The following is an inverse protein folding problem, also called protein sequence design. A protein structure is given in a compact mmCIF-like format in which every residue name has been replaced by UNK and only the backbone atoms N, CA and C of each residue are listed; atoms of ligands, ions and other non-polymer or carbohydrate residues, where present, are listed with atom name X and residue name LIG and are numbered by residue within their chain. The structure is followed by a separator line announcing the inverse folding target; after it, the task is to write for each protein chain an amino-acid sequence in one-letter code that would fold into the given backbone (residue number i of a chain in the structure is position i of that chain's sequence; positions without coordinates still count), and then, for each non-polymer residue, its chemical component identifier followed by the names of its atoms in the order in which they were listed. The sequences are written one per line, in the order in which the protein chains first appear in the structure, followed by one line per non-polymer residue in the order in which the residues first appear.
data_IF_657980926954
#
_entry.id   IF_657980926954
#
_cell.length_a   1.000
_cell.length_b   1.000
_cell.length_c   1.000
_cell.angle_alpha   90.00
_cell.angle_beta   90.00
_cell.angle_gamma   90.00
#
_symmetry.space_group_name_H-M   'P 1'
#
loop_
_entity.id
_entity.type
_entity.pdbx_description
1 polymer ?
#
# COMPACT_ATOMS: atom_id res chain seq x y z
N UNK A 1 -9.76 -14.38 3.92
CA UNK A 1 -7.89 -13.88 4.14
C UNK A 1 -8.17 -12.90 3.57
N UNK A 2 -7.54 -11.56 4.29
CA UNK A 2 -7.23 -10.17 3.96
C UNK A 2 -6.09 -10.16 3.12
N UNK A 3 -5.74 -9.27 1.92
CA UNK A 3 -4.58 -9.29 1.40
C UNK A 3 -4.44 -7.78 1.31
N UNK A 4 -3.54 -7.00 1.32
CA UNK A 4 -3.25 -5.71 1.01
C UNK A 4 -2.16 -5.53 0.25
N UNK A 5 -1.66 -4.91 -1.16
CA UNK A 5 -0.81 -4.47 -1.51
C UNK A 5 -0.15 -3.10 -1.46
N UNK A 6 1.19 -2.65 -1.12
CA UNK A 6 2.30 -1.71 -0.69
C UNK A 6 2.93 -1.81 -1.41
N UNK A 7 3.75 -0.17 -1.59
CA UNK A 7 4.57 -0.57 -2.77
C UNK A 7 4.69 1.58 -2.79
N UNK A 8 5.57 2.06 -2.89
CA UNK A 8 5.54 3.92 -3.91
C UNK A 8 4.73 3.81 -5.10
N UNK A 9 4.34 5.17 -5.39
CA UNK A 9 3.59 5.01 -7.08
C UNK A 9 4.39 4.57 -7.65
N UNK A 10 4.21 4.31 -8.82
CA UNK A 10 4.43 3.54 -10.37
C UNK A 10 5.46 2.83 -9.86
N UNK A 11 5.14 1.46 -9.14
CA UNK A 11 5.33 0.31 -9.12
C UNK A 11 4.71 -0.74 -9.34
N UNK A 12 3.59 -0.58 -10.20
CA UNK A 12 2.84 -1.46 -10.75
C UNK A 12 2.21 -2.27 -9.62
N UNK A 13 1.27 -1.62 -8.94
CA UNK A 13 0.39 -2.43 -7.71
C UNK A 13 -0.91 -1.67 -8.36
N UNK A 14 -1.66 -1.28 -9.27
CA UNK A 14 -2.76 -1.46 -9.35
C UNK A 14 -3.01 -2.11 -10.81
N UNK A 15 -1.59 -2.75 -11.33
CA UNK A 15 -2.04 -3.76 -12.64
C UNK A 15 -1.31 -5.23 -12.02
N UNK A 16 -1.10 -5.56 -10.57
CA UNK A 16 -0.87 -6.64 -9.56
C UNK A 16 -2.36 -6.50 -9.52
N UNK A 17 -2.92 -5.94 -8.81
CA UNK A 17 -4.00 -5.71 -8.36
C UNK A 17 -5.09 -6.10 -9.58
N UNK A 18 -5.40 -5.59 -10.81
CA UNK A 18 -5.95 -5.88 -11.82
C UNK A 18 -6.15 -7.41 -12.22
N UNK A 19 -4.72 -8.15 -12.11
CA UNK A 19 -4.31 -9.53 -12.13
C UNK A 19 -5.06 -10.54 -11.27
N UNK A 20 -4.48 -10.02 -10.34
CA UNK A 20 -5.26 -10.53 -8.83
C UNK A 20 -6.78 -10.54 -9.25
N UNK A 21 -6.88 -9.34 -9.39
CA UNK A 21 -8.79 -10.09 -9.61
C UNK A 21 -9.58 -10.68 -10.85
N UNK A 22 -8.59 -10.55 -11.90
CA UNK A 22 -8.93 -12.02 -12.88
C UNK A 22 -8.89 -13.20 -12.46
N UNK A 23 -7.87 -13.41 -11.70
CA UNK A 23 -7.63 -15.10 -11.04
C UNK A 23 -8.25 -15.37 -9.51
N UNK A 24 -8.08 -14.77 -8.50
CA UNK A 24 -8.80 -14.85 -7.33
C UNK A 24 -10.72 -14.36 -7.41
N UNK A 25 -11.24 -15.80 -7.67
CA UNK A 25 -12.60 -15.80 -7.56
C UNK A 25 -13.11 -15.97 -6.44
N UNK A 26 -14.34 -15.11 -5.85
CA UNK A 26 -15.16 -15.02 -4.57
C UNK A 26 -14.10 -14.45 -3.64
N UNK A 27 -13.06 -13.35 -4.09
CA UNK A 27 -12.57 -12.64 -3.17
C UNK A 27 -13.66 -10.46 -3.91
N UNK A 28 -13.54 -10.15 -2.78
CA UNK A 28 -14.07 -8.61 -2.96
C UNK A 28 -12.58 -8.22 -3.08
N UNK A 29 -12.68 -7.16 -3.92
CA UNK A 29 -11.89 -5.92 -4.49
C UNK A 29 -12.04 -4.73 -3.96
N UNK A 30 -11.08 -3.76 -3.06
CA UNK A 30 -11.31 -2.38 -2.55
C UNK A 30 -10.56 -2.13 -3.68
N UNK A 31 -10.73 -1.07 -4.17
CA UNK A 31 -9.87 0.29 -5.03
C UNK A 31 -8.99 1.00 -3.66
N UNK A 32 -8.09 1.74 -4.43
CA UNK A 32 -6.89 2.69 -3.71
C UNK A 32 -8.60 3.80 -3.28
N UNK A 33 -7.92 4.30 -2.16
CA UNK A 33 -8.72 5.19 -1.22
C UNK A 33 -9.06 6.81 -1.89
N UNK A 34 -7.84 7.36 -2.98
CA UNK A 34 -7.81 8.11 -4.01
C UNK A 34 -9.05 8.00 -4.97
N UNK A 35 -9.40 7.05 -5.72
CA UNK A 35 -10.58 7.19 -6.41
C UNK A 35 -11.86 7.11 -6.22
N UNK A 36 -12.21 6.38 -4.89
CA UNK A 36 -13.39 6.35 -3.69
C UNK A 36 -13.72 7.78 -3.21
N UNK A 37 -12.83 8.48 -2.88
CA UNK A 37 -13.03 10.05 -1.93
C UNK A 37 -13.15 10.83 -3.13
N UNK A 38 -12.07 10.57 -4.80
CA UNK A 38 -12.76 11.43 -5.53
C UNK A 38 -13.87 11.39 -5.93
N UNK A 39 -14.83 9.78 -6.11
CA UNK A 39 -16.37 9.86 -6.53
C UNK A 39 -17.07 9.91 -5.01
N UNK A 40 -16.91 10.51 -4.03
CA UNK A 40 -17.33 10.96 -3.24
C UNK A 40 -17.10 12.77 -2.87
N UNK A 41 -16.66 12.90 -4.23
CA UNK A 41 -16.88 14.13 -4.19
C UNK A 41 -15.70 15.20 -3.57
N UNK A 42 -14.53 14.71 -3.30
CA UNK A 42 -13.18 15.28 -2.42
C UNK A 42 -12.40 15.48 -3.51
N UNK A 43 -11.89 16.60 -3.78
CA UNK A 43 -10.98 17.27 -5.11
C UNK A 43 -9.58 17.30 -4.09
N UNK A 44 -8.32 16.06 -4.75
CA UNK A 44 -6.74 16.23 -4.26
C UNK A 44 -6.30 16.98 -5.35
N UNK A 45 -5.42 17.32 -4.61
CA UNK A 45 -4.11 18.44 -5.33
C UNK A 45 -3.73 17.29 -6.62
N UNK A 46 -2.74 18.03 -7.51
CA UNK A 46 -1.87 16.91 -8.48
C UNK A 46 -0.89 16.39 -7.72
N UNK A 47 -0.40 17.20 -6.50
CA UNK A 47 0.82 16.08 -5.54
C UNK A 47 0.09 16.57 -4.40
N UNK A 48 -0.50 14.76 -3.71
CA UNK A 48 -1.41 15.65 -2.27
C UNK A 48 -0.35 16.17 -1.17
N UNK A 49 -1.11 17.43 -0.23
CA UNK A 49 -0.92 17.44 0.68
C UNK A 49 -0.46 16.89 1.76
N UNK A 50 0.07 16.93 3.41
CA UNK A 50 0.01 16.10 4.08
C UNK A 50 -1.38 15.77 4.64
N UNK A 51 -2.07 16.92 4.70
CA UNK A 51 -3.26 16.97 5.13
C UNK A 51 -4.02 15.80 4.52
N UNK A 52 -4.22 16.04 2.86
CA UNK A 52 -5.01 15.24 1.53
C UNK A 52 -4.07 13.55 1.97
N UNK A 53 -3.06 13.10 2.59
CA UNK A 53 -2.07 12.16 2.90
C UNK A 53 -3.05 11.71 4.22
N UNK A 54 -3.28 12.46 5.28
CA UNK A 54 -4.01 11.50 6.52
C UNK A 54 -5.24 11.88 5.86
N UNK A 55 -6.27 12.19 5.36
CA UNK A 55 -7.71 11.44 4.83
C UNK A 55 -7.81 10.39 4.24
N UNK A 56 -6.85 10.21 3.42
CA UNK A 56 -6.64 9.07 2.41
C UNK A 56 -5.75 7.70 3.57
N UNK A 57 -5.43 8.07 4.14
CA UNK A 57 -4.95 7.02 5.60
C UNK A 57 -6.25 6.83 6.64
N UNK A 58 -6.86 7.81 7.12
CA UNK A 58 -8.04 7.35 7.38
C UNK A 58 -9.01 6.76 6.28
N UNK A 59 -9.20 7.34 5.64
CA UNK A 59 -10.33 6.19 4.60
C UNK A 59 -9.92 4.67 4.56
N UNK A 60 -8.19 4.80 4.12
CA UNK A 60 -7.85 3.54 4.14
C UNK A 60 -8.24 2.20 5.35
N UNK A 61 -7.80 3.43 6.48
CA UNK A 61 -7.39 2.20 8.12
C UNK A 61 -9.32 2.13 7.74
N UNK A 62 -10.46 2.83 7.62
CA UNK A 62 -12.05 2.58 7.86
C UNK A 62 -12.31 1.71 6.92
N UNK A 63 -11.60 1.07 5.57
CA UNK A 63 -11.86 0.14 5.15
C UNK A 63 -11.47 -1.10 4.76
N UNK A 64 -10.44 -0.96 5.66
CA UNK A 64 -9.40 -2.50 6.40
C UNK A 64 -10.54 -2.58 7.25
N UNK A 65 -10.69 -1.86 8.63
CA UNK A 65 -11.84 -1.96 9.89
C UNK A 65 -13.25 -2.65 9.44
N UNK A 66 -13.48 -2.12 8.17
CA UNK A 66 -15.11 -2.63 8.21
C UNK A 66 -15.30 -3.80 6.66
N UNK A 67 -14.47 -4.01 6.45
CA UNK A 67 -13.90 -5.13 5.41
C UNK A 67 -14.63 -6.50 6.04
N UNK A 68 -15.32 -7.36 4.62
CA UNK A 68 -14.86 -8.98 5.37
C UNK A 68 -13.89 -9.77 5.34
N UNK A 69 -13.71 -10.77 5.10
CA UNK A 69 -12.42 -11.78 4.90
C UNK A 69 -12.84 -12.07 3.60
N UNK A 70 -11.65 -12.62 2.55
CA UNK A 70 -11.71 -12.73 1.35
C UNK A 70 -11.66 -11.45 0.49
N UNK A 71 -10.69 -10.89 1.17
CA UNK A 71 -10.82 -9.53 0.02
C UNK A 71 -8.99 -8.73 -0.13
N UNK A 72 -9.12 -8.13 -1.41
CA UNK A 72 -7.92 -7.59 -1.86
C UNK A 72 -7.70 -5.97 -1.61
N UNK A 73 -7.02 -5.43 -0.89
CA UNK A 73 -7.30 -3.86 -0.88
C UNK A 73 -5.88 -3.76 -1.93
N UNK A 74 -6.42 -2.82 -3.42
CA UNK A 74 -5.11 -2.06 -4.07
C UNK A 74 -4.26 -1.41 -2.90
N UNK A 75 -4.40 -0.70 -2.00
CA UNK A 75 -3.17 0.21 -1.37
C UNK A 75 -3.73 -0.55 0.51
N UNK A 76 -2.90 -0.39 0.92
CA UNK A 76 -2.28 -0.80 2.81
C UNK A 76 -2.41 0.84 2.72
N UNK A 77 -2.68 1.23 4.11
CA UNK A 77 -2.60 1.91 5.45
C UNK A 77 -1.31 1.98 5.14
N UNK A 78 -0.48 1.29 4.78
CA UNK A 78 0.96 2.01 5.09
C UNK A 78 2.02 2.77 4.18
N UNK A 79 1.44 2.52 3.11
CA UNK A 79 1.69 3.44 1.78
C UNK A 79 1.43 5.01 2.15
N UNK A 80 0.31 5.69 2.85
CA UNK A 80 0.23 6.77 3.25
C UNK A 80 0.45 7.01 4.89
N UNK A 81 0.83 6.32 5.62
CA UNK A 81 2.13 6.28 6.71
C UNK A 81 3.57 7.17 5.99
N UNK A 82 3.79 5.68 4.67
CA UNK A 82 5.17 6.32 4.16
C UNK A 82 5.48 7.81 3.23
N UNK A 83 4.32 8.07 3.21
CA UNK A 83 3.89 9.46 2.56
C UNK A 83 3.78 10.66 3.38
N UNK A 84 3.50 10.63 4.07
CA UNK A 84 3.11 11.23 5.68
C UNK A 84 4.78 11.54 6.74
N UNK A 85 5.54 10.29 6.32
CA UNK A 85 6.81 10.28 7.26
C UNK A 85 7.58 11.52 6.49
N UNK A 86 7.56 11.38 4.54
CA UNK A 86 8.18 11.81 3.79
C UNK A 86 8.18 13.02 3.67
N UNK A 87 6.92 13.52 3.41
CA UNK A 87 5.84 14.87 3.23
C UNK A 87 6.06 15.95 4.94
N UNK A 88 5.72 15.35 5.76
CA UNK A 88 5.25 15.90 6.67
C UNK A 88 5.88 16.68 8.07
N UNK A 89 6.90 17.07 7.79
CA UNK A 89 8.21 17.85 8.20
C UNK A 89 7.38 18.00 9.87
N UNK A 90 8.25 17.87 10.59
CA UNK A 90 8.05 18.31 12.22
C UNK A 90 7.18 18.22 12.97
N UNK A 91 5.58 17.60 12.51
CA UNK A 91 4.12 17.12 13.12
C UNK A 91 4.60 15.56 13.64
N UNK A 92 5.97 15.51 14.53
CA UNK A 92 6.21 14.31 15.19
C UNK A 92 4.67 13.60 15.56
N UNK A 93 3.67 14.09 16.38
CA UNK A 93 2.80 14.18 17.35
C UNK A 93 1.89 13.03 16.37
N UNK A 94 1.29 13.59 15.78
CA UNK A 94 0.27 12.96 14.58
C UNK A 94 1.31 11.87 13.19
N UNK A 95 2.32 11.77 12.83
CA UNK A 95 2.87 10.48 12.75
C UNK A 95 2.51 9.55 13.80
N UNK A 96 3.47 10.02 14.90
CA UNK A 96 3.35 8.85 15.84
C UNK A 96 1.50 8.16 16.28
N UNK A 97 0.84 8.93 16.09
CA UNK A 97 -0.50 8.56 16.34
C UNK A 97 -0.79 7.57 15.01
N UNK A 98 -0.43 8.17 14.00
CA UNK A 98 -0.82 7.07 12.76
C UNK A 98 -0.20 5.90 12.91
N UNK A 99 1.31 5.84 13.20
CA UNK A 99 1.92 4.83 12.86
C UNK A 99 1.33 3.31 14.56
N UNK A 100 0.77 3.89 15.22
CA UNK A 100 0.47 2.92 16.09
C UNK A 100 -0.72 2.38 15.44
N UNK A 101 -1.62 3.29 14.60
CA UNK A 101 -3.16 2.89 14.31
C UNK A 101 -2.72 1.76 13.11
N UNK A 102 -1.59 2.45 12.84
CA UNK A 102 -1.11 1.24 10.90
C UNK A 102 -0.83 0.09 11.34
N UNK A 103 -0.06 0.47 12.62
CA UNK A 103 0.66 -1.41 13.31
C UNK A 103 -0.61 -1.76 13.40
N UNK A 104 -1.77 -1.58 14.14
CA UNK A 104 -2.68 -2.23 14.68
C UNK A 104 -3.38 -2.75 13.66
N UNK A 105 -3.82 -1.68 12.58
CA UNK A 105 -4.10 -2.49 11.15
C UNK A 105 -3.60 -3.60 10.05
N UNK A 106 -2.33 -3.76 10.35
CA UNK A 106 -1.30 -4.30 9.82
C UNK A 106 -1.50 -6.02 10.67
N UNK A 107 -2.20 -6.29 12.08
CA UNK A 107 -2.40 -7.10 12.44
C UNK A 107 -3.45 -7.90 11.93
N UNK A 108 -4.36 -7.04 11.22
CA UNK A 108 -5.55 -7.50 10.42
C UNK A 108 -5.59 -8.04 9.49
N UNK A 109 -4.41 -7.72 8.47
CA UNK A 109 -3.90 -8.42 7.61
C UNK A 109 -3.08 -9.90 7.62
N UNK A 110 -3.78 -10.57 6.67
CA UNK A 110 -3.62 -11.89 6.07
C UNK A 110 -2.04 -11.98 5.81
N UNK A 111 -2.03 -11.53 4.40
CA UNK A 111 -1.28 -11.20 3.89
C UNK A 111 -0.53 -9.35 3.41
N UNK A 112 0.54 -9.18 3.42
CA UNK A 112 0.93 -7.68 2.82
C UNK A 112 2.22 -8.57 1.61
N UNK A 113 1.28 -7.84 0.42
CA UNK A 113 1.96 -7.70 -0.50
C UNK A 113 3.27 -6.52 -0.72
N UNK A 114 4.15 -6.58 -0.66
CA UNK A 114 5.04 -5.46 -0.91
C UNK A 114 5.80 -5.54 -2.42
N UNK A 115 5.46 -4.42 -2.94
CA UNK A 115 6.02 -4.01 -4.26
C UNK A 115 6.94 -3.17 -4.17
N UNK A 116 8.71 -3.55 -4.22
CA UNK A 116 9.72 -2.25 -4.08
C UNK A 116 9.62 -1.87 -5.80
N UNK A 117 10.39 -0.76 -5.83
CA UNK A 117 11.40 -0.16 -6.64
C UNK A 117 12.20 -1.18 -6.98
N UNK A 118 12.44 -2.20 -7.96
CA UNK A 118 13.09 -3.29 -8.66
C UNK A 118 14.35 -2.54 -8.94
N UNK A 119 15.60 -3.48 -9.13
CA UNK A 119 17.18 -2.87 -9.23
C UNK A 119 17.34 -4.10 -10.34
N UNK A 120 17.11 -4.05 -11.79
CA UNK A 120 17.19 -2.53 -12.35
C UNK A 120 16.05 -2.06 -12.11
N UNK A 121 15.20 -0.59 -12.65
CA UNK A 121 13.82 -0.04 -12.21
C UNK A 121 13.24 -0.85 -13.17
N UNK A 122 11.92 -1.25 -13.50
CA UNK A 122 11.51 -1.66 -14.59
C UNK A 122 10.47 -0.65 -14.73
N UNK A 123 10.05 0.09 -14.70
CA UNK A 123 9.48 1.34 -15.05
C UNK A 123 9.92 2.49 -14.93
N UNK A 124 9.60 3.02 -16.46
CA UNK A 124 10.09 3.95 -16.49
C UNK A 124 9.38 5.37 -16.20
N UNK A 125 10.06 5.89 -14.94
CA UNK A 125 9.34 7.14 -14.34
C UNK A 125 10.13 8.39 -14.72
N UNK A 126 9.14 9.19 -15.35
CA UNK A 126 9.88 10.37 -15.50
C UNK A 126 9.90 11.87 -14.75
N UNK A 127 10.01 12.42 -15.09
CA UNK A 127 10.52 13.52 -13.96
C UNK A 127 8.68 14.59 -13.37
N UNK A 128 7.67 13.94 -14.20
CA UNK A 128 6.36 14.73 -13.63
C UNK A 128 6.00 13.67 -12.97
N UNK A 129 6.81 11.70 -12.79
CA UNK A 129 6.04 11.39 -11.82
C UNK A 129 6.75 11.47 -10.81
N UNK A 130 7.20 12.32 -10.07
CA UNK A 130 8.18 12.43 -9.10
C UNK A 130 9.02 11.74 -8.43
N UNK A 131 10.29 11.59 -9.43
CA UNK A 131 11.10 10.33 -8.76
C UNK A 131 11.62 10.36 -7.65
N UNK A 132 12.22 11.63 -7.02
CA UNK A 132 12.91 11.72 -5.78
C UNK A 132 11.55 11.56 -4.90
N UNK A 133 10.40 11.73 -4.87
CA UNK A 133 9.24 11.36 -3.61
C UNK A 133 9.40 9.86 -3.83
N UNK A 134 8.83 9.53 -5.22
CA UNK A 134 9.40 8.06 -5.37
C UNK A 134 10.14 6.97 -4.66
N UNK A 135 11.59 7.23 -4.24
CA UNK A 135 12.64 6.57 -3.88
C UNK A 135 12.25 6.65 -2.48
N UNK A 136 12.28 8.27 -1.86
CA UNK A 136 11.68 8.45 -0.44
C UNK A 136 10.93 7.86 -0.01
N UNK A 137 10.16 7.54 -0.58
CA UNK A 137 9.02 7.16 0.14
C UNK A 137 8.94 5.18 0.05
N UNK A 138 9.77 4.51 -1.05
CA UNK A 138 10.05 3.23 -1.48
C UNK A 138 11.14 2.81 -0.27
N UNK A 139 12.15 3.65 0.21
CA UNK A 139 12.97 3.83 1.20
C UNK A 139 12.25 3.78 3.00
N UNK A 140 11.39 4.78 3.06
CA UNK A 140 10.26 4.90 4.26
C UNK A 140 9.58 3.92 4.39
N UNK A 141 9.20 3.17 3.61
CA UNK A 141 8.06 1.80 3.48
C UNK A 141 9.25 0.90 3.60
N UNK A 142 10.48 0.32 2.91
CA UNK A 142 11.28 -0.60 3.67
C UNK A 142 11.83 -0.52 4.82
N UNK A 143 11.52 1.32 5.55
CA UNK A 143 12.31 0.65 6.97
C UNK A 143 11.03 0.61 7.51
N UNK A 144 10.05 1.44 7.65
CA UNK A 144 8.76 0.73 8.36
C UNK A 144 8.41 -0.53 8.13
N UNK A 145 8.17 -1.30 7.58
CA UNK A 145 8.05 -2.80 7.43
C UNK A 145 9.05 -3.63 8.47
N UNK A 146 10.53 -3.09 8.13
CA UNK A 146 11.46 -3.70 8.72
C UNK A 146 11.21 -3.59 10.57
N UNK A 147 10.81 -2.23 10.58
CA UNK A 147 10.44 -1.56 11.60
C UNK A 147 8.87 -2.77 12.61
N UNK A 148 8.26 -2.63 11.67
CA UNK A 148 7.10 -3.36 12.06
C UNK A 148 7.06 -4.98 12.31
N UNK A 149 8.04 -5.71 11.06
CA UNK A 149 8.36 -7.42 11.79
C UNK A 149 8.98 -7.42 13.27
N UNK A 150 9.45 -6.65 13.78
CA UNK A 150 10.40 -6.63 14.69
C UNK A 150 9.22 -6.60 16.03
N UNK A 151 8.33 -5.84 15.92
CA UNK A 151 7.12 -5.73 16.77
C UNK A 151 6.11 -6.30 16.64
N UNK A 152 5.89 -6.90 15.65
CA UNK A 152 4.71 -7.59 15.19
C UNK A 152 4.60 -8.84 14.11
N UNK A 153 4.13 -10.28 14.49
CA UNK A 153 4.19 -11.11 13.58
C UNK A 153 3.17 -10.77 12.57
N UNK A 154 3.50 -10.61 11.36
CA UNK A 154 2.97 -10.58 10.14
C UNK A 154 2.98 -11.26 8.73
N UNK A 155 2.58 -11.76 7.77
CA UNK A 155 3.14 -12.33 6.40
C UNK A 155 3.39 -11.54 5.44
N UNK A 156 4.33 -11.50 5.32
CA UNK A 156 4.83 -10.80 3.84
C UNK A 156 5.38 -11.45 3.03
N UNK A 157 4.93 -10.92 1.80
CA UNK A 157 5.39 -11.69 0.30
C UNK A 157 6.32 -10.28 -0.08
N UNK A 158 7.47 -10.39 -0.43
CA UNK A 158 8.46 -9.00 -1.24
C UNK A 158 7.91 -9.96 -2.99
N UNK A 159 7.43 -8.99 -3.59
CA UNK A 159 7.67 -9.55 -5.06
C UNK A 159 8.02 -8.37 -6.47
N UNK A 160 8.88 -9.37 -7.41
CA UNK A 160 9.57 -8.97 -8.37
C UNK A 160 9.06 -9.20 -9.56
N UNK A 161 9.28 -8.90 -10.93
CA UNK A 161 9.31 -9.26 -12.19
C UNK A 161 8.45 -8.55 -13.04
N UNK A 162 7.52 -9.35 -13.89
CA UNK A 162 7.03 -8.99 -14.74
C UNK A 162 5.50 -8.98 -14.14
N UNK A 163 4.20 -8.51 -14.11
CA UNK A 163 2.83 -8.97 -13.58
C UNK A 163 2.72 -9.78 -12.84
N UNK A 164 2.78 -11.14 -14.25
CA UNK A 164 1.93 -11.86 -15.00
C UNK A 164 2.99 -12.87 -13.51
N UNK A 165 4.29 -12.86 -13.13
CA UNK A 165 5.14 -13.05 -12.56
C UNK A 165 5.34 -12.69 -10.84
N UNK A 166 4.77 -11.60 -10.42
CA UNK A 166 4.18 -10.61 -9.32
C UNK A 166 2.98 -11.29 -8.78
N UNK A 167 2.05 -11.61 -9.93
CA UNK A 167 0.77 -12.37 -9.51
C UNK A 167 1.05 -13.89 -9.23
N UNK A 168 1.78 -14.25 -9.66
CA UNK A 168 2.00 -15.91 -9.50
C UNK A 168 2.44 -16.10 -8.06
N UNK A 169 3.13 -15.20 -7.97
CA UNK A 169 4.22 -15.12 -6.40
C UNK A 169 3.04 -15.11 -5.61
N UNK A 170 2.42 -13.91 -5.68
CA UNK A 170 0.79 -13.71 -4.74
C UNK A 170 0.08 -15.34 -4.42
N UNK A 171 -0.06 -15.99 -5.64
CA UNK A 171 -1.34 -16.70 -5.65
C UNK A 171 -0.01 -18.10 -4.65
N UNK A 172 0.40 -18.13 -5.06
CA UNK A 172 1.50 -19.40 -4.51
C UNK A 172 1.51 -18.87 -2.87
N UNK A 173 1.19 -17.73 -2.57
CA UNK A 173 1.26 -17.37 -1.10
C UNK A 173 -0.11 -17.84 -0.23
N UNK A 174 -1.08 -17.42 -0.96
CA UNK A 174 -2.55 -17.68 -0.50
C UNK A 174 -2.91 -18.89 -0.35
N UNK A 175 -2.27 -19.89 -1.68
CA UNK A 175 -2.56 -21.46 -1.97
C UNK A 175 -1.68 -22.81 -0.87
N UNK A 176 -0.46 -21.73 -0.30
CA UNK A 176 0.12 -22.38 0.69
C UNK A 176 -0.26 -22.54 2.12
N UNK A 177 -1.73 -22.01 2.29
CA UNK A 177 -2.34 -21.26 3.55
C UNK A 177 -3.73 -22.39 3.88
#
# INVERSE_FOLDING_TARGET
MRIAITGTHKVGKTSLFECLSETLRGYDFIEEPYYQLAEAGYEFSDNPSYEEYLVMLEHSLKQLSTSGDDVVFDRCPLDYLAYLRVTGGSVRSAIHSAYSRVRDALTEIDLLVFVPIEEPDLINCRDSDLPELRLKVNHALEELIRDFMLDTDFNIAIVSGSITERCEQVLNNVESR
#
